data_IF_369769169238
#
_entry.id   IF_369769169238
#
_cell.length_a   1.000
_cell.length_b   1.000
_cell.length_c   1.000
_cell.angle_alpha   90.00
_cell.angle_beta   90.00
_cell.angle_gamma   90.00
#
_symmetry.space_group_name_H-M   'P 1'
#
loop_
_entity.id
_entity.type
_entity.pdbx_description
1 polymer ?
#
# COMPACT_ATOMS: atom_id res chain seq x y z
N UNK A 1 -17.11 -26.42 8.83
CA UNK A 1 -16.56 -24.85 8.02
C UNK A 1 -17.33 -23.58 7.79
N UNK A 2 -18.91 -24.16 7.26
CA UNK A 2 -19.95 -23.42 6.95
C UNK A 2 -20.57 -22.45 7.75
N UNK A 3 -20.25 -23.67 8.69
CA UNK A 3 -21.24 -22.97 10.01
C UNK A 3 -20.02 -22.06 10.90
N UNK A 4 -19.14 -22.47 10.82
CA UNK A 4 -18.08 -21.08 11.67
C UNK A 4 -18.44 -19.99 11.02
N UNK A 5 -18.26 -19.85 9.79
CA UNK A 5 -18.02 -18.84 8.50
C UNK A 5 -19.38 -18.01 9.18
N UNK A 6 -20.70 -18.92 9.24
CA UNK A 6 -21.91 -18.02 9.40
C UNK A 6 -21.76 -17.40 10.76
N UNK A 7 -21.33 -17.86 12.31
CA UNK A 7 -21.04 -17.61 13.24
C UNK A 7 -19.98 -16.76 13.15
N UNK A 8 -18.99 -16.73 12.42
CA UNK A 8 -18.16 -15.08 12.63
C UNK A 8 -18.46 -13.77 11.69
N UNK A 9 -19.30 -14.23 10.42
CA UNK A 9 -19.91 -12.97 9.52
C UNK A 9 -21.35 -12.75 10.73
N UNK A 10 -22.16 -12.84 11.17
CA UNK A 10 -23.29 -12.75 11.96
C UNK A 10 -22.56 -12.09 13.15
N UNK A 11 -22.04 -12.62 14.18
CA UNK A 11 -21.42 -12.37 15.55
C UNK A 11 -20.31 -10.42 14.86
N UNK A 12 -19.73 -10.72 13.42
CA UNK A 12 -18.71 -9.63 13.75
C UNK A 12 -19.83 -8.32 12.91
N UNK A 13 -20.99 -8.07 13.31
CA UNK A 13 -21.75 -6.80 12.62
C UNK A 13 -21.37 -6.21 11.61
N UNK A 14 -20.96 -6.59 10.55
CA UNK A 14 -20.72 -6.20 9.40
C UNK A 14 -19.63 -5.41 9.26
N UNK A 15 -18.59 -5.63 10.38
CA UNK A 15 -17.33 -5.31 10.45
C UNK A 15 -16.08 -5.81 10.11
N UNK A 16 -16.51 -6.93 9.52
CA UNK A 16 -15.60 -8.44 8.81
C UNK A 16 -16.30 -9.32 8.15
N UNK A 17 -15.98 -9.80 6.84
CA UNK A 17 -17.12 -10.88 6.14
C UNK A 17 -15.97 -12.34 5.72
N UNK A 18 -15.64 -13.55 6.56
CA UNK A 18 -15.02 -14.49 5.72
C UNK A 18 -15.69 -15.07 4.94
N UNK A 19 -15.13 -15.67 4.31
CA UNK A 19 -15.33 -16.11 2.71
C UNK A 19 -14.49 -17.55 2.46
N UNK A 20 -14.58 -18.69 2.06
CA UNK A 20 -13.66 -19.74 1.63
C UNK A 20 -12.64 -20.53 2.91
N UNK A 21 -13.44 -20.73 4.02
CA UNK A 21 -12.75 -21.02 4.99
C UNK A 21 -12.10 -22.46 4.50
N UNK A 22 -10.86 -22.57 5.04
CA UNK A 22 -10.49 -24.04 4.52
C UNK A 22 -9.35 -24.16 5.90
N UNK A 23 -9.50 -25.64 5.90
CA UNK A 23 -8.39 -26.31 7.05
C UNK A 23 -6.28 -26.22 5.96
N UNK A 24 -5.96 -25.49 6.76
CA UNK A 24 -4.31 -25.51 6.79
C UNK A 24 -3.58 -26.06 7.41
N UNK A 25 -2.51 -26.18 6.77
CA UNK A 25 -1.22 -26.86 7.07
C UNK A 25 -0.39 -25.93 7.89
N UNK A 26 1.42 -26.18 7.97
CA UNK A 26 2.10 -25.38 8.33
C UNK A 26 3.06 -25.21 7.13
N UNK A 27 2.71 -25.72 6.00
CA UNK A 27 3.68 -25.37 4.68
C UNK A 27 3.50 -24.64 3.89
N UNK A 28 1.65 -24.57 3.94
CA UNK A 28 0.87 -23.78 3.61
C UNK A 28 0.89 -22.26 4.07
N UNK A 29 0.88 -22.41 5.30
CA UNK A 29 1.58 -20.95 6.27
C UNK A 29 2.67 -20.60 5.76
N UNK A 30 3.70 -21.46 5.59
CA UNK A 30 4.77 -20.60 5.33
C UNK A 30 5.22 -19.73 3.98
N UNK A 31 4.51 -20.76 3.01
CA UNK A 31 4.53 -20.51 1.54
C UNK A 31 3.97 -18.82 1.52
N UNK A 32 2.69 -18.71 2.20
CA UNK A 32 1.54 -17.60 2.47
C UNK A 32 2.70 -16.57 2.77
N UNK A 33 3.57 -16.99 3.81
CA UNK A 33 4.47 -15.77 4.73
C UNK A 33 5.14 -15.51 3.54
N UNK A 34 6.41 -16.36 2.94
CA UNK A 34 7.35 -16.04 1.69
C UNK A 34 6.21 -15.20 0.56
N UNK A 35 5.25 -15.72 0.36
CA UNK A 35 4.56 -14.89 -1.04
C UNK A 35 3.87 -13.65 -0.58
N UNK A 36 3.85 -13.22 0.53
CA UNK A 36 3.26 -12.02 1.51
C UNK A 36 4.32 -10.54 1.30
N UNK A 37 5.48 -11.19 0.76
CA UNK A 37 6.94 -10.30 0.73
C UNK A 37 6.99 -10.23 -0.37
N UNK A 38 6.64 -10.93 -1.53
CA UNK A 38 6.66 -10.84 -3.02
C UNK A 38 5.60 -10.66 -4.19
N UNK A 39 4.53 -11.12 -3.38
CA UNK A 39 3.04 -10.50 -4.32
C UNK A 39 2.40 -9.41 -4.62
N UNK A 40 1.85 -8.88 -5.38
CA UNK A 40 1.44 -7.89 -5.84
C UNK A 40 0.29 -7.28 -4.67
N UNK A 41 -0.01 -6.53 -4.60
CA UNK A 41 -0.73 -5.68 -3.91
C UNK A 41 -1.36 -4.47 -4.18
N UNK A 42 -2.62 -3.90 -4.48
CA UNK A 42 -3.12 -2.77 -4.96
C UNK A 42 -4.12 -2.21 -3.45
N UNK A 43 -3.61 -0.72 -4.01
CA UNK A 43 -4.14 0.12 -2.72
C UNK A 43 -4.85 1.29 -3.32
N UNK A 44 -5.69 1.92 -2.50
CA UNK A 44 -6.34 3.02 -2.94
C UNK A 44 -5.72 4.50 -1.66
N UNK A 45 -5.30 5.36 -1.61
CA UNK A 45 -5.54 6.09 -1.07
C UNK A 45 -6.25 7.49 -1.12
N UNK A 46 -6.19 8.85 -0.33
CA UNK A 46 -6.45 10.33 -0.48
C UNK A 46 -5.60 10.73 0.37
N UNK A 47 -4.84 11.73 -0.73
CA UNK A 47 -3.55 12.43 -0.20
C UNK A 47 -4.08 14.08 -0.04
N UNK A 48 -3.65 14.47 1.23
CA UNK A 48 -3.34 15.91 0.98
C UNK A 48 -1.76 16.87 0.46
N UNK A 49 -2.19 17.67 -0.11
CA UNK A 49 -0.38 17.94 -0.50
C UNK A 49 -0.59 19.65 -0.01
N UNK A 50 0.53 20.29 0.15
CA UNK A 50 0.77 21.42 1.22
C UNK A 50 0.80 22.71 -0.16
N UNK A 51 0.75 22.36 -1.45
CA UNK A 51 0.36 23.33 -2.68
C UNK A 51 -0.62 22.37 -3.56
N UNK A 52 -1.57 23.08 -4.39
CA UNK A 52 -2.27 22.49 -5.08
C UNK A 52 -0.81 22.16 -6.37
N UNK A 53 -1.65 20.73 -6.93
CA UNK A 53 -0.61 20.53 -7.90
C UNK A 53 -1.55 20.20 -9.22
N UNK A 54 -0.56 20.01 -10.24
CA UNK A 54 -1.42 20.42 -11.51
C UNK A 54 -1.39 19.10 -12.22
N UNK A 55 -2.48 19.00 -13.80
CA UNK A 55 -2.77 17.49 -14.26
C UNK A 55 -1.25 17.48 -14.70
N UNK A 56 -0.23 17.59 -14.76
CA UNK A 56 1.02 17.82 -15.71
C UNK A 56 1.94 16.78 -14.80
N UNK A 57 2.24 17.75 -13.60
CA UNK A 57 3.02 17.43 -12.53
C UNK A 57 2.78 15.82 -11.95
N UNK A 58 1.23 15.62 -12.27
CA UNK A 58 0.66 13.82 -12.03
C UNK A 58 1.25 13.42 -12.79
N UNK A 59 0.61 13.44 -14.21
CA UNK A 59 1.14 12.70 -15.52
C UNK A 59 2.61 12.07 -15.60
N UNK A 60 2.99 13.50 -15.18
CA UNK A 60 4.59 13.11 -14.66
C UNK A 60 5.15 12.19 -13.54
N UNK A 61 4.60 12.44 -12.62
CA UNK A 61 4.52 11.32 -11.51
C UNK A 61 3.77 10.12 -11.76
N UNK A 62 3.60 9.60 -12.16
CA UNK A 62 2.76 8.53 -13.21
C UNK A 62 3.88 7.79 -13.64
N UNK A 63 4.41 8.14 -14.56
CA UNK A 63 5.62 7.94 -15.99
C UNK A 63 6.69 7.59 -14.63
N UNK A 64 7.09 8.46 -13.87
CA UNK A 64 8.51 8.06 -12.88
C UNK A 64 8.41 7.03 -12.16
N UNK A 65 7.44 6.70 -11.47
CA UNK A 65 6.96 5.58 -10.87
C UNK A 65 7.09 4.59 -11.75
N UNK A 66 6.41 4.15 -12.95
CA UNK A 66 5.75 3.09 -13.72
C UNK A 66 7.28 2.00 -13.34
N UNK A 67 7.12 1.10 -13.24
CA UNK A 67 7.78 0.03 -13.30
C UNK A 67 9.00 0.34 -12.31
N UNK A 68 8.92 1.41 -11.06
CA UNK A 68 10.45 1.64 -10.63
C UNK A 68 10.73 0.74 -9.14
N UNK A 69 12.07 0.90 -9.22
CA UNK A 69 12.34 0.32 -7.88
C UNK A 69 12.66 1.10 -6.89
N UNK A 70 12.32 1.38 -5.47
CA UNK A 70 12.28 2.58 -4.78
C UNK A 70 13.09 1.75 -3.02
N UNK A 71 13.60 2.55 -2.52
CA UNK A 71 14.13 2.40 -1.25
C UNK A 71 13.80 2.66 -0.05
N UNK A 72 13.00 2.15 1.01
CA UNK A 72 12.26 2.51 1.89
C UNK A 72 13.25 1.57 3.50
N UNK A 73 13.81 2.43 4.04
CA UNK A 73 14.01 2.54 5.46
C UNK A 73 12.98 2.26 6.04
N UNK A 74 13.20 1.40 7.45
CA UNK A 74 11.74 0.99 8.28
C UNK A 74 11.15 2.36 8.65
N UNK A 75 9.87 2.52 8.19
CA UNK A 75 8.98 3.87 8.79
C UNK A 75 9.15 4.11 10.28
N UNK A 76 9.24 5.20 10.34
CA UNK A 76 9.45 5.93 12.53
C UNK A 76 8.33 5.25 13.08
N UNK A 77 7.16 5.20 12.50
CA UNK A 77 5.99 5.06 13.09
C UNK A 77 6.34 3.08 13.67
N UNK A 78 7.19 2.52 12.71
CA UNK A 78 7.13 1.35 12.96
C UNK A 78 8.37 0.58 14.06
N UNK A 79 9.25 1.48 13.22
CA UNK A 79 10.93 1.25 14.04
C UNK A 79 10.91 0.78 15.65
N UNK A 80 9.85 1.06 16.31
CA UNK A 80 9.95 0.41 17.69
C UNK A 80 9.46 -0.89 18.04
N UNK A 81 8.81 -1.16 17.11
CA UNK A 81 8.35 -3.37 16.48
C UNK A 81 9.67 -3.97 15.22
N UNK A 82 10.09 -2.58 14.70
CA UNK A 82 10.69 -3.55 13.37
C UNK A 82 12.47 -3.64 13.53
N UNK A 83 13.57 -3.98 12.70
CA UNK A 83 14.64 -4.00 12.63
C UNK A 83 14.57 -3.19 12.10
N UNK A 84 15.72 -1.85 12.14
CA UNK A 84 15.99 -0.68 10.99
C UNK A 84 16.59 -0.93 9.97
N UNK A 85 16.22 -1.44 9.10
CA UNK A 85 16.90 -1.99 7.13
C UNK A 85 16.09 -0.64 6.11
N UNK A 86 16.96 -0.92 5.25
CA UNK A 86 16.15 -0.58 4.15
C UNK A 86 16.44 -1.50 3.16
N UNK A 87 15.01 -1.62 2.44
CA UNK A 87 14.40 -2.47 1.52
C UNK A 87 14.12 -2.14 0.12
N UNK A 88 14.63 -2.99 -0.56
CA UNK A 88 14.07 -2.46 -2.12
C UNK A 88 12.87 -2.58 -2.23
N UNK A 89 12.08 -2.11 -2.97
CA UNK A 89 10.38 -2.47 -3.05
C UNK A 89 10.44 -2.02 -4.57
N UNK A 90 8.85 -2.65 -5.44
CA UNK A 90 8.84 -2.53 -6.64
C UNK A 90 7.48 -1.93 -6.55
N UNK A 91 7.56 -0.84 -7.28
CA UNK A 91 6.37 0.16 -8.05
C UNK A 91 5.70 -0.36 -9.18
N UNK A 92 4.75 -0.54 -9.57
CA UNK A 92 4.34 -1.30 -10.45
C UNK A 92 3.86 -0.39 -11.60
N UNK A 93 2.88 0.28 -10.96
CA UNK A 93 2.30 1.28 -11.46
C UNK A 93 1.57 2.41 -9.90
N UNK A 94 1.36 3.79 -10.49
CA UNK A 94 0.44 4.41 -10.02
C UNK A 94 -0.74 5.20 -10.60
N UNK A 95 -1.70 5.19 -10.12
CA UNK A 95 -2.65 6.50 -11.07
C UNK A 95 -2.80 7.47 -10.09
N UNK A 96 -2.80 8.89 -10.21
CA UNK A 96 -3.50 10.05 -9.89
C UNK A 96 -4.12 10.76 -10.61
N UNK A 97 -5.19 11.39 -9.45
CA UNK A 97 -6.64 11.96 -9.85
C UNK A 97 -6.67 13.44 -8.88
N UNK A 98 -7.22 13.87 -9.70
CA UNK A 98 -7.44 15.13 -8.96
C UNK A 98 -8.96 14.61 -7.98
N UNK A 99 -9.13 14.82 -6.58
CA UNK A 99 -10.18 14.51 -6.13
C UNK A 99 -10.74 15.98 -5.69
N UNK A 100 -12.37 15.86 -4.93
CA UNK A 100 -12.94 16.91 -4.09
C UNK A 100 -11.88 17.11 -2.76
N UNK A 101 -12.36 18.62 -2.48
CA UNK A 101 -11.42 19.06 -1.47
C UNK A 101 -10.49 19.46 -1.74
N UNK A 102 -9.66 19.45 -2.56
CA UNK A 102 -8.34 19.81 -3.07
C UNK A 102 -7.24 18.46 -2.86
N UNK A 103 -7.97 17.39 -2.59
CA UNK A 103 -7.18 16.02 -2.28
C UNK A 103 -6.97 15.39 -4.15
N UNK A 104 -6.00 14.87 -3.74
CA UNK A 104 -5.59 14.06 -4.84
C UNK A 104 -6.48 12.11 -4.12
N UNK A 105 -6.57 11.59 -5.13
CA UNK A 105 -7.36 10.18 -5.36
C UNK A 105 -5.70 9.75 -5.81
N UNK A 106 -5.22 8.38 -5.00
CA UNK A 106 -4.10 7.87 -5.89
C UNK A 106 -4.10 6.04 -5.68
N UNK A 107 -4.08 5.76 -7.17
CA UNK A 107 -4.45 3.77 -7.27
C UNK A 107 -2.64 3.75 -6.92
N UNK A 108 -2.62 2.44 -6.42
CA UNK A 108 -1.12 1.89 -6.20
C UNK A 108 -1.23 0.13 -6.59
N UNK A 109 -0.49 0.12 -7.47
CA UNK A 109 0.32 -1.28 -7.63
C UNK A 109 1.59 -1.33 -7.24
N UNK A 110 2.01 -2.57 -6.44
CA UNK A 110 3.06 -2.51 -5.56
C UNK A 110 3.57 -3.97 -5.40
N UNK A 111 4.78 -4.23 -5.06
CA UNK A 111 5.22 -5.04 -4.22
C UNK A 111 4.72 -5.26 -2.70
N UNK A 112 4.34 -6.31 -2.31
CA UNK A 112 4.17 -6.76 -1.05
C UNK A 112 5.18 -6.00 -0.14
N UNK A 113 4.83 -5.84 1.37
CA UNK A 113 5.27 -5.02 2.28
C UNK A 113 5.79 -3.89 1.99
N UNK A 114 5.67 -3.22 0.45
CA UNK A 114 5.30 -1.68 0.69
C UNK A 114 4.82 -0.70 1.48
N UNK A 115 5.55 0.00 2.17
CA UNK A 115 4.91 1.42 3.02
C UNK A 115 4.43 2.10 2.44
N UNK A 116 2.92 2.27 2.06
CA UNK A 116 2.53 3.72 1.00
C UNK A 116 2.56 4.58 1.82
N UNK A 117 1.92 4.96 2.98
CA UNK A 117 2.14 5.88 3.86
C UNK A 117 3.57 6.75 3.73
N UNK A 118 4.63 6.00 3.75
CA UNK A 118 6.15 6.17 3.49
C UNK A 118 6.45 6.83 2.03
N UNK A 119 5.84 5.94 1.14
CA UNK A 119 5.72 6.34 -0.43
C UNK A 119 5.13 7.88 -0.59
N UNK A 120 4.48 7.77 0.21
CA UNK A 120 3.44 9.14 -0.38
C UNK A 120 4.15 10.57 0.62
N UNK A 121 4.37 10.13 1.77
CA UNK A 121 5.01 11.15 2.68
C UNK A 121 6.83 11.61 2.59
N UNK A 122 7.31 10.51 1.81
CA UNK A 122 9.05 10.48 2.04
C UNK A 122 9.28 9.71 3.77
N UNK A 123 8.54 10.21 4.52
CA UNK A 123 8.87 9.85 6.03
C UNK A 123 10.65 10.55 5.82
N UNK A 124 10.81 11.75 5.96
CA UNK A 124 11.92 12.32 6.40
C UNK A 124 13.21 11.54 5.40
N UNK A 125 12.47 11.60 4.33
CA UNK A 125 14.05 11.07 3.39
C UNK A 125 14.03 9.00 3.66
N UNK A 126 13.02 8.39 4.40
CA UNK A 126 13.60 7.41 4.70
C UNK A 126 13.12 6.75 3.69
N UNK A 127 12.58 7.32 2.53
CA UNK A 127 11.90 6.44 1.39
C UNK A 127 12.28 7.24 0.03
N UNK A 128 13.25 6.75 -0.85
CA UNK A 128 12.98 7.30 -1.85
C UNK A 128 13.37 6.83 -3.22
N UNK A 129 12.77 7.32 -4.51
CA UNK A 129 11.99 8.48 -4.15
C UNK A 129 10.81 8.33 -3.46
N UNK A 130 10.39 9.54 -3.40
CA UNK A 130 8.99 9.10 -2.83
C UNK A 130 7.84 10.44 -3.59
N UNK A 131 6.40 10.75 -3.22
CA UNK A 131 5.80 10.86 -4.16
C UNK A 131 6.13 12.55 -3.57
N UNK A 132 5.79 13.10 -2.30
CA UNK A 132 6.06 14.07 -1.83
C UNK A 132 7.76 14.72 -2.12
N UNK A 133 8.77 14.14 -2.61
CA UNK A 133 10.59 14.43 -2.99
C UNK A 133 9.90 14.47 -4.70
N UNK A 134 9.24 13.78 -5.30
CA UNK A 134 9.34 13.84 -6.76
C UNK A 134 8.43 15.58 -7.32
N UNK A 135 7.15 15.36 -6.56
CA UNK A 135 6.80 16.86 -6.15
C UNK A 135 6.83 17.94 -5.75
N UNK A 136 7.81 18.18 -4.50
CA UNK A 136 8.33 19.10 -4.26
C UNK A 136 7.47 19.95 -3.40
N UNK A 137 6.79 18.91 -2.94
CA UNK A 137 5.35 19.48 -1.50
C UNK A 137 5.47 18.26 -0.20
N UNK A 138 5.00 18.77 0.68
CA UNK A 138 4.40 17.93 1.18
C UNK A 138 2.99 16.86 1.18
N UNK A 139 3.63 15.52 1.06
CA UNK A 139 2.33 14.69 0.87
C UNK A 139 1.83 14.26 2.39
N UNK A 140 0.42 13.85 2.72
CA UNK A 140 0.08 12.98 3.77
C UNK A 140 -1.40 12.45 3.17
N UNK A 141 -0.62 11.39 3.72
CA UNK A 141 -2.00 10.06 3.65
C UNK A 141 -2.90 10.20 4.18
N UNK A 142 -4.43 10.64 3.72
CA UNK A 142 -5.44 10.89 4.69
C UNK A 142 -6.17 9.59 5.15
N UNK A 143 -6.55 8.88 3.95
CA UNK A 143 -6.98 7.64 3.81
C UNK A 143 -6.34 6.76 3.20
N UNK A 144 -6.59 5.42 3.44
CA UNK A 144 -5.31 4.26 2.74
C UNK A 144 -6.66 3.33 2.70
N UNK A 145 -6.76 2.09 1.78
CA UNK A 145 -7.59 1.20 1.52
C UNK A 145 -7.09 0.06 0.88
N UNK A 146 -7.04 -1.18 1.13
CA UNK A 146 -6.27 -2.21 0.63
C UNK A 146 -7.37 -2.96 -1.12
N UNK A 147 -7.18 -2.91 -1.98
CA UNK A 147 -8.22 -2.85 -2.78
C UNK A 147 -8.14 -4.02 -3.42
N UNK A 148 -6.95 -4.50 -3.48
CA UNK A 148 -6.06 -6.37 -3.91
C UNK A 148 -5.00 -6.85 -3.29
N UNK A 149 -5.41 -7.73 -3.25
CA UNK A 149 -3.82 -8.88 -2.85
C UNK A 149 -3.78 -10.03 -3.74
N UNK A 150 -2.84 -9.91 -4.91
CA UNK A 150 -2.44 -11.25 -5.52
C UNK A 150 -1.38 -11.75 -5.04
N UNK A 151 -1.91 -13.46 -4.61
CA UNK A 151 -1.22 -14.73 -4.31
C UNK A 151 -1.47 -15.71 -5.12
N UNK A 152 -0.21 -16.19 -5.32
CA UNK A 152 -0.17 -17.49 -6.45
C UNK A 152 -0.60 -18.60 -5.55
N UNK A 153 -1.69 -18.91 -5.89
CA UNK A 153 -2.46 -20.20 -5.31
C UNK A 153 -4.25 -19.82 -5.12
N UNK A 154 -4.33 -18.50 -5.48
CA UNK A 154 -6.05 -18.17 -5.31
C UNK A 154 -6.65 -18.36 -6.39
#
# INVERSE_FOLDING_TARGET
LEEIVKSINSEAEGKIEVHDLVLTDRHHLQKLKEDASTNVKEYEALITTDRPVTDDELKELEKEFKGVEINQRTPHRVSHRRSDLIRKKIIHEISLEKHKDGLLKAKFKVQGGTYIKELISGDEGRTTPSISEKLGTGCICAELNVTAIYSEGS
#
